data_IF_011048504803
#
_entry.id   IF_011048504803
#
_cell.length_a   1.000
_cell.length_b   1.000
_cell.length_c   1.000
_cell.angle_alpha   90.00
_cell.angle_beta   90.00
_cell.angle_gamma   90.00
#
_symmetry.space_group_name_H-M   'P 1'
#
loop_
_entity.id
_entity.type
_entity.pdbx_description
1 polymer ?
#
# COMPACT_ATOMS: atom_id res chain seq x y z
N UNK A 1 18.44 22.49 -15.23
CA UNK A 1 17.75 21.15 -14.82
C UNK A 1 16.91 20.71 -14.13
N UNK A 2 16.17 20.65 -14.13
CA UNK A 2 14.95 19.98 -12.55
C UNK A 2 15.59 18.61 -12.37
N UNK A 3 15.49 18.65 -10.70
CA UNK A 3 15.67 17.44 -10.80
C UNK A 3 14.38 16.22 -10.64
N UNK A 4 14.93 14.90 -11.32
CA UNK A 4 13.30 14.29 -11.79
C UNK A 4 12.83 13.77 -10.76
N UNK A 5 13.51 13.89 -9.44
CA UNK A 5 12.58 13.51 -8.23
C UNK A 5 11.69 14.49 -7.96
N UNK A 6 11.86 15.47 -8.13
CA UNK A 6 11.10 16.89 -7.83
C UNK A 6 10.04 16.76 -8.83
N UNK A 7 9.77 16.51 -10.15
CA UNK A 7 8.61 16.73 -10.67
C UNK A 7 8.02 15.09 -10.69
N UNK A 8 6.10 15.39 -10.57
CA UNK A 8 5.69 13.79 -10.88
C UNK A 8 5.54 13.52 -12.24
N UNK A 9 5.52 14.31 -13.09
CA UNK A 9 5.46 13.34 -14.89
C UNK A 9 6.84 13.51 -15.15
N UNK A 10 7.60 12.39 -15.16
CA UNK A 10 8.97 12.62 -16.01
C UNK A 10 8.89 12.53 -17.43
N UNK A 11 7.50 12.23 -18.06
CA UNK A 11 7.65 12.39 -19.14
C UNK A 11 6.60 13.58 -19.72
N UNK A 12 6.83 14.11 -20.84
CA UNK A 12 6.19 15.08 -21.40
C UNK A 12 4.80 14.80 -22.50
N UNK A 13 4.17 15.22 -22.01
CA UNK A 13 2.25 15.16 -22.48
C UNK A 13 1.58 13.11 -21.87
N UNK A 14 2.68 12.73 -21.16
CA UNK A 14 2.35 11.38 -20.12
C UNK A 14 1.81 12.06 -18.84
N UNK A 15 0.31 11.74 -18.71
CA UNK A 15 0.24 11.75 -17.27
C UNK A 15 -0.14 10.04 -16.91
N UNK A 16 -0.10 9.25 -17.26
CA UNK A 16 -0.09 7.99 -16.52
C UNK A 16 1.22 7.89 -15.81
N UNK A 17 2.05 7.95 -16.08
CA UNK A 17 3.30 7.42 -15.48
C UNK A 17 3.96 8.55 -14.53
N UNK A 18 3.78 8.62 -13.55
CA UNK A 18 4.34 9.39 -12.28
C UNK A 18 6.01 8.97 -11.82
N UNK A 19 6.38 10.00 -11.05
CA UNK A 19 7.19 9.58 -9.91
C UNK A 19 6.43 9.46 -8.71
N UNK A 20 6.24 8.53 -7.89
CA UNK A 20 6.04 7.98 -6.28
C UNK A 20 6.44 9.34 -5.29
N UNK A 21 7.54 9.28 -5.31
CA UNK A 21 7.64 10.24 -3.98
C UNK A 21 7.66 11.29 -3.71
N UNK A 22 7.09 12.36 -4.88
CA UNK A 22 6.36 14.04 -4.85
C UNK A 22 5.25 13.73 -4.21
N UNK A 23 4.17 12.50 -4.69
CA UNK A 23 2.88 12.19 -4.08
C UNK A 23 2.52 11.72 -2.81
N UNK A 24 3.32 11.19 -2.48
CA UNK A 24 3.08 10.75 -0.83
C UNK A 24 3.52 11.66 0.12
N UNK A 25 2.10 11.18 1.16
CA UNK A 25 2.08 12.33 1.77
C UNK A 25 1.98 11.50 3.41
N UNK A 26 1.35 10.14 3.27
CA UNK A 26 1.99 9.20 4.42
C UNK A 26 2.73 9.49 5.03
N UNK A 27 3.36 9.26 6.63
CA UNK A 27 4.46 9.48 7.28
C UNK A 27 5.00 7.91 6.99
N UNK A 28 3.78 6.97 6.89
CA UNK A 28 4.05 5.39 7.23
C UNK A 28 4.89 4.85 5.97
N UNK A 29 4.61 5.45 4.73
CA UNK A 29 4.89 5.33 3.52
C UNK A 29 6.37 6.17 3.39
N UNK A 30 7.31 5.00 2.88
CA UNK A 30 8.47 5.51 1.91
C UNK A 30 8.84 5.26 0.95
N UNK A 31 9.34 6.06 0.16
CA UNK A 31 9.62 5.52 -1.96
C UNK A 31 10.68 6.39 -1.89
N UNK A 32 11.76 5.48 -2.27
CA UNK A 32 12.98 5.79 -3.27
C UNK A 32 12.86 7.00 -4.65
N UNK A 33 13.84 7.88 -4.67
CA UNK A 33 14.21 8.45 -5.77
C UNK A 33 13.57 7.90 -7.21
N UNK A 34 13.15 8.28 -8.05
CA UNK A 34 12.66 7.77 -9.62
C UNK A 34 12.06 6.35 -9.63
N UNK A 35 11.69 5.87 -8.17
CA UNK A 35 10.57 4.59 -8.70
C UNK A 35 9.57 5.43 -9.44
N UNK A 36 8.89 4.84 -10.20
CA UNK A 36 7.73 5.09 -10.61
C UNK A 36 6.59 4.12 -10.92
N UNK A 37 5.03 4.85 -10.96
CA UNK A 37 3.77 3.94 -11.27
C UNK A 37 3.33 4.75 -12.55
N UNK A 38 2.98 3.18 -12.83
CA UNK A 38 2.71 3.31 -14.64
C UNK A 38 0.48 3.39 -14.21
N UNK A 39 -0.26 4.08 -14.41
CA UNK A 39 -1.89 3.61 -14.42
C UNK A 39 -2.65 4.01 -15.43
N UNK A 40 -2.48 2.75 -16.60
CA UNK A 40 -3.04 3.05 -17.51
C UNK A 40 -4.73 2.76 -18.10
N UNK A 41 -5.18 3.08 -17.58
CA UNK A 41 -6.77 2.89 -17.29
C UNK A 41 -7.41 3.96 -17.71
N UNK A 42 -6.85 5.71 -17.87
CA UNK A 42 -7.81 6.27 -18.04
C UNK A 42 -8.83 7.34 -17.18
N UNK A 43 -8.97 6.44 -15.91
CA UNK A 43 -9.97 6.30 -15.03
C UNK A 43 -9.65 6.79 -13.75
N UNK A 44 -8.58 6.27 -13.52
CA UNK A 44 -8.08 6.79 -11.86
C UNK A 44 -6.60 7.73 -11.98
N UNK A 45 -6.52 8.22 -11.28
CA UNK A 45 -5.52 9.01 -11.19
C UNK A 45 -4.33 8.95 -10.76
N UNK A 46 -3.18 8.39 -11.55
CA UNK A 46 -2.12 7.68 -10.82
C UNK A 46 -1.69 8.22 -9.65
N UNK A 47 -2.17 10.08 -9.43
CA UNK A 47 -1.22 10.49 -7.83
C UNK A 47 -2.04 10.08 -6.55
N UNK A 48 -3.37 9.17 -6.60
CA UNK A 48 -4.12 8.49 -5.42
C UNK A 48 -3.34 7.22 -5.10
N UNK A 49 -1.61 7.32 -5.84
CA UNK A 49 -1.27 5.63 -5.13
C UNK A 49 -1.79 5.08 -3.92
N UNK A 50 -1.08 5.98 -2.77
CA UNK A 50 -1.21 5.87 -1.53
C UNK A 50 -2.76 5.16 -0.71
N UNK A 51 -3.70 6.14 -1.93
CA UNK A 51 -5.03 4.96 -1.21
C UNK A 51 -5.64 4.01 -2.11
N UNK A 52 -5.10 4.08 -3.68
CA UNK A 52 -5.61 3.14 -4.60
C UNK A 52 -4.64 1.51 -4.08
N UNK A 53 -3.35 1.82 -3.97
CA UNK A 53 -2.85 0.73 -3.86
C UNK A 53 -2.31 0.49 -2.89
N UNK A 54 -2.34 0.98 -1.88
CA UNK A 54 -1.78 0.38 -0.34
C UNK A 54 -3.51 0.29 0.30
N UNK A 55 -3.70 -0.96 0.74
CA UNK A 55 -4.73 -1.28 1.22
C UNK A 55 -4.77 -1.97 2.63
N UNK A 56 -5.59 -2.06 3.15
CA UNK A 56 -5.62 -2.10 4.86
C UNK A 56 -4.30 -2.16 5.72
N UNK A 57 -4.48 -1.04 5.32
CA UNK A 57 -3.07 -0.29 6.03
C UNK A 57 -3.53 1.00 6.99
N UNK A 58 -3.68 0.39 8.45
CA UNK A 58 -4.45 1.36 9.57
C UNK A 58 -3.10 1.53 10.54
N UNK A 59 -3.04 2.52 10.97
CA UNK A 59 -2.14 3.57 11.55
C UNK A 59 -2.03 2.07 12.97
N UNK A 60 -3.50 1.50 13.69
CA UNK A 60 -3.69 0.89 14.95
C UNK A 60 -2.21 -0.42 14.86
N UNK A 61 -2.24 -0.84 13.24
CA UNK A 61 -1.17 -1.69 13.06
C UNK A 61 0.24 -1.14 13.24
N UNK A 62 0.54 -0.60 12.71
CA UNK A 62 2.01 -0.04 13.22
C UNK A 62 2.89 -0.27 11.99
N UNK A 63 2.03 -0.75 10.91
CA UNK A 63 3.40 -1.23 9.56
C UNK A 63 3.74 -0.56 8.85
N UNK A 64 4.44 -0.08 7.90
CA UNK A 64 5.13 0.52 7.35
C UNK A 64 5.04 -0.40 5.79
N UNK A 65 5.54 0.62 4.88
CA UNK A 65 5.53 0.55 3.43
C UNK A 65 6.99 0.89 3.30
N UNK A 66 7.83 0.45 2.60
CA UNK A 66 9.04 1.16 1.81
C UNK A 66 9.35 0.75 0.88
N UNK A 67 9.52 1.39 -0.38
CA UNK A 67 10.03 1.15 -1.48
C UNK A 67 10.97 2.02 -1.91
N UNK A 68 12.11 0.90 -2.15
CA UNK A 68 13.61 1.33 -2.71
C UNK A 68 13.74 2.50 -3.96
N UNK A 69 14.97 2.40 -4.97
CA UNK A 69 14.90 3.66 -5.90
C UNK A 69 15.22 2.93 -6.59
N UNK A 70 14.54 3.85 -8.35
CA UNK A 70 14.53 2.88 -9.70
C UNK A 70 13.26 1.78 -9.59
N UNK A 71 12.36 1.81 -8.71
CA UNK A 71 11.56 0.64 -8.90
C UNK A 71 10.33 1.14 -10.05
N UNK A 72 9.60 -0.20 -10.68
CA UNK A 72 8.80 0.36 -11.90
C UNK A 72 7.64 -1.00 -11.67
N UNK A 73 6.70 0.26 -10.47
CA UNK A 73 5.40 -0.68 -9.96
C UNK A 73 4.75 -0.13 -11.75
N UNK A 74 3.40 -1.49 -11.92
CA UNK A 74 2.45 -1.56 -13.09
C UNK A 74 1.64 -0.97 -12.68
N UNK A 75 0.14 -0.72 -13.13
CA UNK A 75 -1.27 -0.73 -12.98
C UNK A 75 -1.71 -2.06 -12.50
N UNK A 76 -2.55 -1.76 -11.16
CA UNK A 76 -2.86 -2.60 -10.31
C UNK A 76 -2.87 -3.06 -9.14
N UNK A 77 -1.06 -2.79 -9.38
CA UNK A 77 -0.45 -3.20 -8.61
C UNK A 77 -1.04 -3.46 -7.16
N UNK A 78 -0.92 -4.11 -6.00
CA UNK A 78 -1.26 -3.71 -4.97
C UNK A 78 -0.69 -4.24 -3.47
N UNK A 79 -0.79 -3.45 -2.59
CA UNK A 79 0.10 -3.81 -0.92
C UNK A 79 -0.83 -4.01 -0.33
N UNK A 80 -0.84 -5.48 -0.09
CA UNK A 80 -2.04 -5.53 1.35
C UNK A 80 -1.13 -5.68 2.38
N UNK A 81 -2.02 -4.87 3.29
CA UNK A 81 -1.24 -5.07 4.93
C UNK A 81 -2.14 -5.75 5.78
N UNK A 82 -1.96 -6.02 7.26
CA UNK A 82 -1.95 -6.91 8.19
C UNK A 82 -3.75 -6.84 8.48
N UNK A 83 -4.15 -6.16 8.16
CA UNK A 83 -5.63 -6.32 8.23
C UNK A 83 -6.71 -6.57 6.89
N UNK A 84 -5.73 -7.05 5.96
CA UNK A 84 -6.14 -7.94 4.55
C UNK A 84 -6.49 -9.21 5.56
N UNK A 85 -5.99 -9.69 6.32
CA UNK A 85 -6.02 -11.80 6.73
C UNK A 85 -7.14 -11.16 7.96
N UNK A 86 -7.57 -12.58 7.55
CA UNK A 86 -8.23 -13.16 9.11
C UNK A 86 -7.71 -13.88 9.54
N UNK A 87 -7.55 -13.91 11.11
CA UNK A 87 -6.98 -14.72 12.38
C UNK A 87 -7.35 -16.29 12.28
N UNK A 88 -5.97 -16.83 12.51
CA UNK A 88 -5.84 -18.36 12.28
C UNK A 88 -6.25 -18.93 13.37
N UNK A 89 -5.89 -18.27 14.54
CA UNK A 89 -5.72 -18.50 15.89
C UNK A 89 -7.55 -18.63 17.00
N UNK A 90 -8.53 -18.50 15.91
CA UNK A 90 -9.67 -17.91 16.53
C UNK A 90 -10.22 -19.60 16.18
N UNK A 91 -11.35 -20.23 17.06
CA UNK A 91 -12.82 -21.04 16.75
C UNK A 91 -12.95 -20.53 15.66
N UNK A 92 -13.41 -19.36 14.99
CA UNK A 92 -13.71 -18.89 13.58
C UNK A 92 -13.21 -18.17 13.03
N UNK A 93 -13.14 -17.95 11.25
CA UNK A 93 -12.43 -17.10 10.92
C UNK A 93 -13.43 -15.40 10.50
N UNK A 94 -14.56 -15.54 11.38
CA UNK A 94 -15.67 -14.42 11.00
C UNK A 94 -14.99 -13.36 12.27
N UNK A 95 -14.86 -12.03 11.31
CA UNK A 95 -14.11 -10.79 12.17
C UNK A 95 -14.57 -10.20 13.19
N UNK A 96 -15.21 -11.46 14.24
CA UNK A 96 -16.29 -10.47 15.16
C UNK A 96 -15.52 -9.37 16.18
N UNK A 97 -14.13 -9.54 16.21
CA UNK A 97 -13.37 -8.23 17.52
C UNK A 97 -13.98 -7.10 16.86
N UNK A 98 -14.00 -7.08 14.77
CA UNK A 98 -13.99 -5.74 14.48
C UNK A 98 -15.89 -5.14 15.05
N UNK A 99 -16.46 -6.47 15.16
CA UNK A 99 -17.81 -5.81 15.34
C UNK A 99 -18.29 -5.81 16.85
N UNK A 100 -17.50 -5.63 17.79
CA UNK A 100 -17.28 -6.05 19.02
C UNK A 100 -18.39 -5.28 19.90
N UNK A 101 -19.49 -4.34 19.49
CA UNK A 101 -20.27 -3.48 19.42
C UNK A 101 -21.95 -3.89 19.48
N UNK A 102 -21.86 -4.76 18.30
CA UNK A 102 -22.83 -5.24 17.62
C UNK A 102 -23.14 -7.00 18.22
N UNK A 103 -21.77 -7.20 18.68
CA UNK A 103 -21.99 -9.18 19.11
C UNK A 103 -22.05 -8.37 20.62
N UNK A 104 -21.83 -7.59 21.43
CA UNK A 104 -21.76 -7.70 22.88
C UNK A 104 -20.53 -8.19 23.23
N UNK A 105 -19.37 -8.19 22.74
CA UNK A 105 -18.47 -8.54 23.19
C UNK A 105 -17.70 -7.87 24.67
N UNK A 106 -16.91 -8.19 25.09
CA UNK A 106 -15.73 -7.64 26.54
C UNK A 106 -14.89 -7.49 25.97
N UNK A 107 -14.00 -8.15 25.02
CA UNK A 107 -12.62 -7.67 24.13
C UNK A 107 -13.34 -6.38 23.33
N UNK A 108 -12.73 -5.17 23.39
CA UNK A 108 -12.92 -4.43 22.46
C UNK A 108 -11.48 -4.03 21.74
N UNK A 109 -10.72 -5.15 20.97
CA UNK A 109 -9.71 -4.84 20.63
C UNK A 109 -9.75 -5.29 18.79
N UNK A 110 -10.11 -4.39 17.89
CA UNK A 110 -10.04 -4.95 16.62
C UNK A 110 -8.98 -5.47 16.18
N UNK A 111 -7.96 -5.70 16.53
CA UNK A 111 -6.33 -6.33 16.05
C UNK A 111 -6.64 -7.69 16.19
N UNK A 112 -7.66 -8.01 17.53
CA UNK A 112 -8.13 -10.05 17.79
C UNK A 112 -8.15 -10.37 16.30
N UNK A 113 -9.28 -9.32 15.40
CA UNK A 113 -9.68 -9.92 14.02
C UNK A 113 -8.53 -10.58 13.06
N UNK A 114 -7.62 -10.01 13.36
CA UNK A 114 -6.57 -10.62 12.54
C UNK A 114 -4.78 -11.16 13.00
N UNK A 115 -3.84 -11.30 12.06
CA UNK A 115 -2.67 -11.81 12.45
C UNK A 115 -1.89 -10.71 12.33
N UNK A 116 -1.10 -10.26 13.01
CA UNK A 116 -0.28 -9.35 12.94
C UNK A 116 0.86 -9.87 11.39
N UNK A 117 0.97 -9.06 10.52
CA UNK A 117 2.21 -9.61 9.84
C UNK A 117 3.47 -9.19 9.14
N UNK A 118 3.19 -7.85 9.94
CA UNK A 118 4.74 -6.59 9.72
C UNK A 118 4.54 -5.86 8.43
N UNK A 119 5.38 -5.66 7.98
CA UNK A 119 6.06 -4.08 7.17
C UNK A 119 6.24 -4.74 5.63
N UNK A 120 6.05 -4.36 4.60
CA UNK A 120 6.45 -4.64 3.35
C UNK A 120 7.15 -3.56 2.92
N UNK A 121 8.88 -4.40 2.57
CA UNK A 121 9.88 -3.74 2.17
C UNK A 121 9.86 -4.63 0.60
N UNK A 122 10.36 -3.29 -0.30
CA UNK A 122 10.88 -3.34 -1.43
C UNK A 122 11.97 -2.69 -1.19
N UNK A 123 13.19 -3.80 -2.49
CA UNK A 123 14.55 -3.29 -2.69
C UNK A 123 14.18 -1.81 -3.93
N UNK A 124 15.83 -2.10 -4.16
CA UNK A 124 16.04 -0.96 -5.66
C UNK A 124 15.87 -1.84 -6.17
N UNK A 125 15.14 -0.92 -7.39
CA UNK A 125 15.53 -1.90 -9.15
C UNK A 125 14.42 -2.94 -9.33
N UNK A 126 13.23 -2.77 -8.52
CA UNK A 126 12.46 -4.02 -8.40
C UNK A 126 11.03 -3.74 -9.76
N UNK A 127 10.98 -4.52 -10.39
CA UNK A 127 9.62 -4.14 -11.33
C UNK A 127 8.37 -5.17 -10.79
N UNK A 128 7.26 -4.57 -10.36
CA UNK A 128 6.41 -5.27 -9.83
C UNK A 128 5.20 -4.73 -10.94
N UNK A 129 4.84 -5.92 -11.79
CA UNK A 129 3.92 -6.06 -12.78
C UNK A 129 2.48 -6.09 -12.52
N UNK A 130 1.93 -6.01 -13.70
CA UNK A 130 0.44 -5.70 -13.85
C UNK A 130 0.02 -6.42 -12.95
N UNK A 131 -0.71 -5.97 -12.12
CA UNK A 131 -2.43 -6.47 -11.21
C UNK A 131 -1.53 -7.02 -9.92
N UNK A 132 -0.27 -7.02 -9.87
CA UNK A 132 0.74 -7.95 -8.78
C UNK A 132 0.32 -7.58 -7.37
N UNK A 133 -0.25 -8.59 -6.37
CA UNK A 133 -0.88 -8.76 -5.23
C UNK A 133 0.62 -8.79 -4.61
N UNK A 134 0.87 -7.98 -3.52
CA UNK A 134 2.30 -7.92 -2.58
C UNK A 134 1.53 -7.87 -0.81
N UNK A 135 1.89 -9.20 -0.46
CA UNK A 135 1.47 -9.32 0.93
C UNK A 135 1.79 -8.75 2.31
N UNK A 136 1.47 -8.08 2.93
CA UNK A 136 2.19 -8.05 4.38
C UNK A 136 3.25 -9.55 4.64
N UNK A 137 4.29 -9.27 5.58
CA UNK A 137 5.23 -10.74 6.43
C UNK A 137 6.26 -10.81 5.27
#
# INVERSE_FOLDING_TARGET
MAIPEKEIYPRTGDRQTIYLKPVITDPSITVGEYTMYNYNDFVHDPTDFQTNNVLYHYPVNGDRLTIGKFCSITCGAKFLFTSANHTMRSLSTYPFPIFYEEWGLDIRDVTKAWDKKGDIVIGNDVWIGYEAVIMAG
#
